data_IF_273682618938
#
_entry.id   IF_273682618938
#
_cell.length_a   1.000
_cell.length_b   1.000
_cell.length_c   1.000
_cell.angle_alpha   90.00
_cell.angle_beta   90.00
_cell.angle_gamma   90.00
#
_symmetry.space_group_name_H-M   'P 1'
#
loop_
_entity.id
_entity.type
_entity.pdbx_description
1 polymer ?
#
# COMPACT_ATOMS: atom_id res chain seq x y z
N UNK A 1 19.63 19.20 -8.08
CA UNK A 1 20.20 18.70 -7.04
C UNK A 1 18.92 17.84 -6.46
N UNK A 2 19.07 16.63 -6.18
CA UNK A 2 18.02 15.64 -5.44
C UNK A 2 17.92 15.73 -4.17
N UNK A 3 16.36 15.32 -3.53
CA UNK A 3 16.53 15.27 -2.30
C UNK A 3 17.39 14.59 -1.47
N UNK A 4 18.02 13.38 -2.00
CA UNK A 4 18.87 12.75 -1.59
C UNK A 4 20.70 12.90 -1.36
N UNK A 5 20.54 13.63 -2.52
CA UNK A 5 22.38 14.42 -2.51
C UNK A 5 22.07 15.64 -1.31
N UNK A 6 21.08 16.23 -1.13
CA UNK A 6 20.84 17.26 0.29
C UNK A 6 20.89 16.22 1.42
N UNK A 7 20.63 15.22 1.44
CA UNK A 7 20.33 14.20 2.88
C UNK A 7 21.49 14.02 3.39
N UNK A 8 22.60 13.47 2.40
CA UNK A 8 23.88 13.26 2.74
C UNK A 8 24.79 14.41 2.68
N UNK A 9 24.44 15.29 2.34
CA UNK A 9 25.14 16.89 2.73
C UNK A 9 24.81 17.35 4.75
N UNK A 10 23.91 16.93 5.71
CA UNK A 10 23.58 17.30 6.55
C UNK A 10 24.94 16.56 7.74
N UNK A 11 25.38 17.08 8.76
CA UNK A 11 26.08 16.42 9.95
C UNK A 11 25.43 15.88 10.71
N UNK A 12 25.70 14.45 10.67
CA UNK A 12 25.27 13.22 11.56
C UNK A 12 25.15 13.76 12.93
N UNK A 13 24.60 13.21 13.73
CA UNK A 13 25.03 13.70 15.58
C UNK A 13 26.00 12.41 15.22
N UNK A 14 26.78 12.28 16.69
CA UNK A 14 27.71 11.70 16.53
C UNK A 14 27.16 10.22 17.24
N UNK A 15 27.61 9.01 16.62
CA UNK A 15 27.09 8.00 17.73
C UNK A 15 26.31 7.38 16.40
N UNK A 16 25.97 7.81 15.19
CA UNK A 16 25.29 6.67 14.11
C UNK A 16 26.55 6.43 13.11
N UNK A 17 26.71 4.86 12.82
CA UNK A 17 27.27 4.51 11.50
C UNK A 17 26.74 5.99 10.38
N UNK A 18 27.41 6.01 9.43
CA UNK A 18 27.25 6.97 8.24
C UNK A 18 27.13 5.77 7.41
N UNK A 19 26.22 5.37 6.87
CA UNK A 19 25.75 4.66 6.09
C UNK A 19 24.38 4.65 5.62
N UNK A 20 24.40 4.02 4.15
CA UNK A 20 23.02 4.90 3.68
C UNK A 20 21.71 4.29 4.23
N UNK A 21 21.47 3.53 4.90
CA UNK A 21 20.42 2.98 5.64
C UNK A 21 20.04 3.33 6.80
N UNK A 22 21.31 4.18 7.77
CA UNK A 22 20.92 4.98 8.39
C UNK A 22 20.39 6.33 8.62
N UNK A 23 21.01 6.91 7.54
CA UNK A 23 20.78 7.98 6.90
C UNK A 23 19.95 8.21 5.91
N UNK A 24 19.18 7.34 5.38
CA UNK A 24 17.77 7.01 5.14
C UNK A 24 16.48 6.97 6.12
N UNK A 25 16.70 6.34 7.20
CA UNK A 25 15.80 6.17 8.36
C UNK A 25 15.88 7.19 9.17
N UNK A 26 17.20 8.07 9.04
CA UNK A 26 17.08 9.88 9.75
C UNK A 26 16.28 11.02 9.16
N UNK A 27 16.26 10.05 7.99
CA UNK A 27 15.72 11.36 7.12
C UNK A 27 14.34 11.01 6.95
N UNK A 28 13.58 10.07 7.19
CA UNK A 28 12.45 9.77 6.80
C UNK A 28 12.31 10.01 5.44
N UNK A 29 13.42 9.62 4.68
CA UNK A 29 13.30 10.08 2.99
C UNK A 29 12.50 8.26 2.51
N UNK A 30 12.17 6.71 3.85
CA UNK A 30 11.58 6.36 3.38
C UNK A 30 9.84 6.47 2.69
N UNK A 31 9.47 7.27 3.40
CA UNK A 31 8.51 8.13 2.93
C UNK A 31 7.95 8.35 1.60
N UNK A 32 8.75 9.75 1.33
CA UNK A 32 9.21 9.71 0.03
C UNK A 32 9.26 9.25 -1.28
N UNK A 33 9.61 7.82 -0.71
CA UNK A 33 9.42 6.50 -1.84
C UNK A 33 8.07 5.82 -2.07
N UNK A 34 7.31 6.08 -0.85
CA UNK A 34 5.80 5.90 -0.76
C UNK A 34 5.31 5.81 -2.70
N UNK A 35 4.10 5.09 -2.72
CA UNK A 35 3.11 5.15 -3.77
C UNK A 35 2.32 6.70 -4.02
N UNK A 36 1.75 6.44 -2.63
CA UNK A 36 0.74 7.42 -2.22
C UNK A 36 1.04 8.31 -1.45
N UNK A 37 0.80 9.45 -0.70
CA UNK A 37 1.17 10.07 0.36
C UNK A 37 0.21 9.63 1.26
N UNK A 38 1.32 10.48 2.77
CA UNK A 38 0.47 9.81 3.52
C UNK A 38 -1.34 9.97 3.89
N UNK A 39 -1.93 10.97 3.36
CA UNK A 39 -3.11 11.36 3.14
C UNK A 39 -3.88 10.71 2.46
N UNK A 40 -3.37 10.42 1.01
CA UNK A 40 -4.18 9.25 0.05
C UNK A 40 -4.10 8.23 0.83
N UNK A 41 -3.10 7.29 1.56
CA UNK A 41 -3.10 6.35 2.28
C UNK A 41 -3.97 5.99 3.70
N UNK A 42 -4.08 7.07 4.14
CA UNK A 42 -4.86 7.48 5.55
C UNK A 42 -6.34 6.88 4.93
N UNK A 43 -6.31 7.73 3.63
CA UNK A 43 -7.88 7.74 3.15
C UNK A 43 -8.24 6.18 2.47
N UNK A 44 -7.49 5.78 1.39
CA UNK A 44 -7.65 4.57 1.39
C UNK A 44 -7.85 3.42 2.87
N UNK A 45 -7.02 3.28 3.48
CA UNK A 45 -7.62 2.41 5.06
C UNK A 45 -8.96 3.23 5.43
N UNK A 46 -9.22 4.08 5.63
CA UNK A 46 -10.49 4.21 6.00
C UNK A 46 -11.50 3.60 5.05
N UNK A 47 -11.14 3.97 3.78
CA UNK A 47 -12.53 3.55 3.17
C UNK A 47 -12.62 1.31 2.88
N UNK A 48 -10.96 1.28 3.40
CA UNK A 48 -11.10 -0.15 3.82
C UNK A 48 -11.62 -0.46 5.00
N UNK A 49 -11.83 -0.05 5.91
CA UNK A 49 -12.10 -0.27 7.01
C UNK A 49 -13.88 0.16 7.20
N UNK A 50 -14.25 1.21 6.52
CA UNK A 50 -15.86 1.29 6.40
C UNK A 50 -16.37 -0.02 5.68
N UNK A 51 -15.78 -0.46 4.42
CA UNK A 51 -16.13 -1.53 3.82
C UNK A 51 -16.29 -2.69 4.39
N UNK A 52 -15.32 -2.83 5.30
CA UNK A 52 -15.84 -4.15 6.08
C UNK A 52 -16.35 -3.86 7.35
N UNK A 53 -16.80 -2.75 7.69
CA UNK A 53 -17.64 -2.48 9.05
C UNK A 53 -19.33 -2.88 7.69
N UNK A 54 -19.59 -2.91 6.57
CA UNK A 54 -20.61 -2.62 6.36
C UNK A 54 -20.65 -4.28 5.75
N UNK A 55 -19.77 -4.75 6.01
CA UNK A 55 -20.21 -6.73 6.04
C UNK A 55 -19.68 -6.81 4.58
N UNK A 56 -18.91 -5.86 3.67
CA UNK A 56 -18.35 -5.82 2.24
C UNK A 56 -16.81 -6.31 2.69
N UNK A 57 -15.98 -6.77 3.06
CA UNK A 57 -14.40 -6.50 3.31
C UNK A 57 -13.78 -6.42 1.64
N UNK A 58 -12.99 -5.79 1.71
CA UNK A 58 -11.92 -5.47 0.00
C UNK A 58 -11.26 -6.88 0.21
N UNK A 59 -10.91 -7.45 -1.25
CA UNK A 59 -9.59 -8.30 -1.44
C UNK A 59 -8.51 -7.54 -1.31
N UNK A 60 -7.38 -8.15 -1.08
CA UNK A 60 -5.94 -7.52 -1.00
C UNK A 60 -5.58 -7.41 -2.63
N UNK A 61 -5.94 -8.06 -3.83
CA UNK A 61 -5.73 -8.14 -4.93
C UNK A 61 -6.33 -6.53 -5.58
N UNK A 62 -7.59 -6.24 -5.39
CA UNK A 62 -8.20 -4.72 -5.53
C UNK A 62 -7.56 -3.86 -4.56
N UNK A 63 -6.31 -3.87 -3.94
CA UNK A 63 -5.96 -3.08 -3.24
C UNK A 63 -4.42 -1.86 -4.12
N UNK A 64 -4.26 -2.76 -4.93
CA UNK A 64 -3.39 -2.11 -6.30
C UNK A 64 -4.40 -0.86 -6.90
N UNK A 65 -5.43 -1.49 -7.65
CA UNK A 65 -5.97 -1.09 -8.75
C UNK A 65 -6.82 0.19 -7.61
N UNK A 66 -7.51 0.34 -6.41
CA UNK A 66 -8.04 1.46 -6.21
C UNK A 66 -6.41 2.75 -5.70
N UNK A 67 -5.91 2.07 -5.40
CA UNK A 67 -4.17 3.06 -5.17
C UNK A 67 -3.72 3.39 -6.85
N UNK A 68 -3.53 2.99 -7.48
CA UNK A 68 -3.48 3.44 -8.54
C UNK A 68 -5.04 4.12 -9.04
N UNK A 69 -6.16 4.01 -8.61
CA UNK A 69 -7.32 4.89 -9.18
C UNK A 69 -6.97 6.14 -8.81
N UNK A 70 -6.81 6.51 -7.22
CA UNK A 70 -6.59 7.57 -6.31
C UNK A 70 -5.42 8.12 -6.94
N UNK A 71 -3.87 7.72 -7.13
CA UNK A 71 -2.96 8.29 -7.60
C UNK A 71 -2.91 8.84 -9.08
N UNK A 72 -3.88 8.31 -9.76
CA UNK A 72 -4.48 8.81 -11.37
C UNK A 72 -5.27 9.97 -11.30
N UNK A 73 -5.89 10.22 -10.19
CA UNK A 73 -6.82 10.93 -9.83
C UNK A 73 -6.22 12.84 -8.99
N UNK A 74 -4.97 12.47 -8.66
CA UNK A 74 -3.89 13.72 -8.18
C UNK A 74 -2.71 13.45 -9.16
N UNK A 75 -2.56 13.36 -10.05
CA UNK A 75 -1.26 13.15 -11.14
C UNK A 75 -2.10 14.20 -12.09
N UNK A 76 -0.94 15.12 -12.21
CA UNK A 76 -0.73 15.75 -13.82
C UNK A 76 -0.71 14.71 -14.89
N UNK A 77 -1.33 14.88 -15.79
CA UNK A 77 -1.13 13.48 -16.87
C UNK A 77 0.14 12.75 -17.30
N UNK A 78 1.25 13.22 -16.91
CA UNK A 78 2.36 12.66 -16.66
C UNK A 78 3.14 12.01 -15.87
N UNK A 79 2.88 12.42 -14.54
CA UNK A 79 3.61 11.73 -13.93
C UNK A 79 3.23 10.23 -12.72
N UNK A 80 2.20 9.88 -12.79
CA UNK A 80 2.15 8.35 -12.80
C UNK A 80 1.09 7.19 -12.97
N UNK A 81 1.52 7.52 -14.81
CA UNK A 81 0.92 6.02 -15.15
C UNK A 81 0.84 4.95 -14.74
N UNK A 82 1.91 4.06 -14.18
CA UNK A 82 2.33 3.10 -13.71
C UNK A 82 1.70 2.86 -12.61
N UNK A 83 0.95 1.52 -12.61
CA UNK A 83 0.29 0.99 -11.45
C UNK A 83 1.34 0.53 -10.21
N UNK A 84 0.58 0.48 -9.23
CA UNK A 84 1.82 -0.37 -7.89
C UNK A 84 2.62 -1.46 -8.24
N UNK A 85 3.64 -1.71 -8.13
CA UNK A 85 4.22 -2.81 -8.06
C UNK A 85 3.30 -4.31 -7.33
N UNK A 86 3.91 -5.40 -7.56
CA UNK A 86 3.71 -6.41 -7.55
C UNK A 86 3.60 -7.09 -5.66
N UNK A 87 5.10 -6.45 -5.29
CA UNK A 87 5.01 -6.38 -3.60
C UNK A 87 4.26 -5.31 -2.80
N UNK A 88 3.80 -4.17 -3.73
CA UNK A 88 2.92 -3.11 -3.09
C UNK A 88 1.86 -3.70 -2.08
N UNK A 89 1.14 -4.43 -2.59
CA UNK A 89 -0.26 -4.25 -1.59
C UNK A 89 0.18 -5.48 -0.31
N UNK A 90 1.12 -6.02 -0.59
CA UNK A 90 2.03 -6.93 0.49
C UNK A 90 2.68 -6.06 1.29
N UNK A 91 3.37 -5.27 1.08
CA UNK A 91 4.38 -4.08 1.92
C UNK A 91 3.09 -2.92 2.46
N UNK A 92 2.02 -3.06 1.98
CA UNK A 92 0.80 -1.83 2.37
C UNK A 92 0.05 -2.93 3.71
N UNK A 93 -0.25 -3.95 3.68
CA UNK A 93 -0.51 -4.69 4.35
C UNK A 93 0.10 -4.76 5.77
N UNK A 94 1.46 -4.68 5.08
CA UNK A 94 2.62 -4.98 6.68
C UNK A 94 2.71 -3.38 7.69
N UNK A 95 2.24 -2.70 7.13
CA UNK A 95 2.11 -1.50 7.30
C UNK A 95 0.69 -1.08 7.91
N UNK A 96 -0.32 -1.68 8.11
CA UNK A 96 -1.56 -1.22 8.34
C UNK A 96 -1.99 -2.80 8.64
N UNK A 97 -1.27 -3.16 10.01
CA UNK A 97 -2.03 -4.42 10.44
C UNK A 97 -3.62 -4.47 10.64
N UNK A 98 -4.21 -3.74 11.01
CA UNK A 98 -5.82 -3.59 11.22
C UNK A 98 -6.17 -4.05 9.98
N UNK A 99 -5.77 -4.19 8.81
CA UNK A 99 -6.54 -4.81 7.72
C UNK A 99 -6.94 -5.96 7.72
N UNK A 100 -5.34 -6.76 8.01
CA UNK A 100 -5.20 -8.01 8.04
C UNK A 100 -6.45 -8.95 8.14
N UNK A 101 -7.09 -8.51 9.70
CA UNK A 101 -8.38 -9.22 9.95
C UNK A 101 -9.43 -8.75 9.48
N UNK A 102 -9.60 -8.04 8.74
CA UNK A 102 -10.47 -7.46 7.72
C UNK A 102 -10.68 -7.31 6.21
N UNK A 103 -9.32 -8.34 5.57
CA UNK A 103 -9.87 -8.63 4.33
C UNK A 103 -10.60 -9.75 4.00
N UNK A 104 -11.47 -9.75 2.95
CA UNK A 104 -12.19 -11.06 2.63
C UNK A 104 -10.85 -12.08 2.19
N UNK A 105 -11.12 -13.16 2.63
CA UNK A 105 -10.63 -14.64 1.91
C UNK A 105 -10.88 -15.14 0.53
N UNK A 106 -9.97 -15.23 -0.30
CA UNK A 106 -10.35 -15.90 -1.43
C UNK A 106 -11.68 -16.87 -0.76
N UNK A 107 -12.32 -17.51 -1.58
CA UNK A 107 -13.79 -18.19 -2.03
C UNK A 107 -12.63 -19.46 -1.97
N UNK A 108 -12.92 -20.71 -1.44
CA UNK A 108 -12.32 -21.78 -1.70
C UNK A 108 -12.84 -22.51 -3.24
N UNK A 109 -12.36 -22.66 -4.09
CA UNK A 109 -12.74 -23.25 -5.68
C UNK A 109 -13.89 -24.27 -5.68
N UNK A 110 -13.90 -25.14 -4.45
CA UNK A 110 -14.98 -26.01 -3.99
C UNK A 110 -16.09 -25.21 -3.74
N UNK A 111 -16.31 -24.43 -3.24
CA UNK A 111 -17.39 -23.57 -3.13
C UNK A 111 -17.56 -22.26 -4.02
N UNK A 112 -16.96 -22.63 -5.35
CA UNK A 112 -17.25 -21.51 -6.39
C UNK A 112 -18.99 -22.10 -7.22
N UNK A 113 -19.72 -21.02 -7.45
CA UNK A 113 -20.85 -21.58 -8.00
C UNK A 113 -21.04 -22.30 -9.37
N UNK A 114 -19.82 -22.48 -9.89
CA UNK A 114 -19.53 -23.32 -10.70
C UNK A 114 -19.16 -24.95 -10.50
N UNK A 115 -18.94 -25.35 -9.03
CA UNK A 115 -19.03 -26.41 -8.59
C UNK A 115 -19.83 -26.74 -7.65
N UNK A 116 -21.21 -26.34 -7.45
CA UNK A 116 -22.10 -26.35 -6.95
C UNK A 116 -23.02 -26.68 -7.24
N UNK A 117 -23.18 -26.59 -8.74
CA UNK A 117 -24.81 -26.87 -9.43
C UNK A 117 -25.11 -28.38 -9.36
N UNK A 118 -23.98 -28.99 -9.22
CA UNK A 118 -23.98 -30.72 -8.96
C UNK A 118 -24.43 -31.47 -8.03
N UNK A 119 -24.21 -30.66 -6.53
CA UNK A 119 -24.10 -31.07 -5.57
C UNK A 119 -25.50 -30.61 -5.12
N UNK A 120 -26.55 -29.80 -5.47
CA UNK A 120 -28.08 -29.76 -5.28
C UNK A 120 -29.41 -30.59 -5.90
N UNK A 121 -28.72 -32.03 -5.57
CA UNK A 121 -30.00 -32.78 -5.85
C UNK A 121 -30.22 -33.56 -4.64
#
# INVERSE_FOLDING_TARGET
>A
MDRATLALAQDLPHGIPRTYAAIAELTNSAQGRQYLTPEEEKALVNFLLLMSHLGQPVRIKFIPVLAFSIARQQSTPNTRNKPPGKNWARAFEKRHPELRARTARPIDWKRHSNNIHDKIT
#
